data_IF_139615827211
#
_entry.id   IF_139615827211
#
_cell.length_a   1.000
_cell.length_b   1.000
_cell.length_c   1.000
_cell.angle_alpha   90.00
_cell.angle_beta   90.00
_cell.angle_gamma   90.00
#
_symmetry.space_group_name_H-M   'P 1'
#
loop_
_entity.id
_entity.type
_entity.pdbx_description
1 polymer ?
#
# COMPACT_ATOMS: atom_id res chain seq x y z
N UNK A 1 6.79 15.21 -13.96
CA UNK A 1 6.07 15.64 -15.21
C UNK A 1 5.00 14.27 -15.44
N UNK A 2 5.76 13.11 -16.12
CA UNK A 2 4.89 12.00 -16.72
C UNK A 2 4.21 11.44 -14.87
N UNK A 3 4.73 10.85 -13.81
CA UNK A 3 3.94 10.78 -12.58
C UNK A 3 2.88 11.33 -12.29
N UNK A 4 2.68 13.02 -12.24
CA UNK A 4 2.01 14.42 -12.00
C UNK A 4 0.76 13.65 -12.72
N UNK A 5 0.94 13.31 -14.16
CA UNK A 5 -0.07 13.62 -15.44
C UNK A 5 -1.08 12.20 -14.47
N UNK A 6 -0.16 11.70 -14.47
CA UNK A 6 -0.66 9.65 -13.91
C UNK A 6 -1.40 9.78 -12.56
N UNK A 7 -0.98 10.53 -11.43
CA UNK A 7 -1.32 10.79 -10.19
C UNK A 7 -2.98 11.54 -10.30
N UNK A 8 -3.18 12.66 -11.19
CA UNK A 8 -3.69 13.65 -11.46
C UNK A 8 -5.04 12.66 -11.70
N UNK A 9 -4.72 12.36 -13.21
CA UNK A 9 -6.02 10.95 -13.67
C UNK A 9 -6.03 10.00 -12.81
N UNK A 10 -5.69 9.50 -12.11
CA UNK A 10 -5.76 8.57 -11.56
C UNK A 10 -6.53 9.31 -9.76
N UNK A 11 -6.34 10.10 -9.56
CA UNK A 11 -7.01 11.15 -8.23
C UNK A 11 -8.64 11.45 -8.87
N UNK A 12 -8.64 11.70 -10.31
CA UNK A 12 -10.06 12.18 -10.97
C UNK A 12 -10.72 10.94 -11.35
N UNK A 13 -10.26 9.97 -11.80
CA UNK A 13 -11.13 8.82 -11.80
C UNK A 13 -11.77 8.23 -9.96
N UNK A 14 -10.62 8.13 -9.23
CA UNK A 14 -10.91 7.49 -8.20
C UNK A 14 -12.03 8.24 -7.19
N UNK A 15 -11.83 9.99 -7.58
CA UNK A 15 -13.15 11.07 -7.08
C UNK A 15 -14.46 10.85 -7.55
N UNK A 16 -14.36 10.19 -9.25
CA UNK A 16 -15.17 9.91 -9.61
C UNK A 16 -15.98 8.85 -9.42
N UNK A 17 -15.24 7.73 -8.77
CA UNK A 17 -16.12 6.79 -8.19
C UNK A 17 -15.92 6.90 -6.77
N UNK A 18 -15.83 7.75 -6.09
CA UNK A 18 -15.59 8.14 -4.40
C UNK A 18 -17.51 8.70 -4.32
N UNK A 19 -17.22 9.56 -5.40
CA UNK A 19 -18.88 10.34 -5.47
C UNK A 19 -19.97 9.67 -6.24
N UNK A 20 -19.54 8.01 -6.62
CA UNK A 20 -20.95 7.28 -7.13
C UNK A 20 -21.22 6.33 -5.57
N UNK A 21 -20.37 6.60 -4.18
CA UNK A 21 -20.46 5.79 -3.16
C UNK A 21 -19.43 4.58 -3.10
N UNK A 22 -18.61 4.79 -4.02
CA UNK A 22 -17.60 3.18 -4.32
C UNK A 22 -16.42 3.23 -2.99
N UNK A 23 -16.23 2.36 -2.80
CA UNK A 23 -14.92 2.10 -1.90
C UNK A 23 -13.88 2.37 -2.35
N UNK A 24 -12.97 2.54 -1.72
CA UNK A 24 -11.24 2.74 -1.97
C UNK A 24 -10.95 1.61 -2.67
N UNK A 25 -11.26 -0.02 -2.50
CA UNK A 25 -11.07 -1.29 -3.09
C UNK A 25 -11.91 -1.51 -4.43
N UNK A 26 -13.20 -0.92 -4.64
CA UNK A 26 -13.65 -0.95 -5.20
C UNK A 26 -13.23 0.07 -6.58
N UNK A 27 -13.13 0.89 -6.18
CA UNK A 27 -12.68 2.10 -7.17
C UNK A 27 -10.86 2.13 -7.90
N UNK A 28 -10.15 1.04 -7.02
CA UNK A 28 -9.14 1.02 -7.45
C UNK A 28 -9.56 -0.25 -8.79
N UNK A 29 -10.12 -1.47 -8.30
CA UNK A 29 -10.27 -2.40 -8.92
C UNK A 29 -11.44 -2.11 -10.69
N UNK A 30 -12.07 -0.94 -10.69
CA UNK A 30 -12.35 -0.35 -11.75
C UNK A 30 -11.51 0.35 -12.44
N UNK A 31 -10.42 0.83 -11.96
CA UNK A 31 -9.41 1.04 -12.43
C UNK A 31 -8.39 -0.05 -13.15
N UNK A 32 -8.04 -0.91 -12.36
CA UNK A 32 -7.69 -2.34 -13.30
C UNK A 32 -8.29 -3.04 -14.12
N UNK A 33 -9.50 -2.72 -14.05
CA UNK A 33 -10.25 -3.39 -15.27
C UNK A 33 -10.01 -2.67 -16.84
N UNK A 34 -10.39 -1.09 -16.22
CA UNK A 34 -10.64 -0.31 -17.35
C UNK A 34 -8.78 -0.20 -18.05
N UNK A 35 -8.11 -0.58 -16.90
CA UNK A 35 -6.55 -0.47 -17.89
C UNK A 35 -6.39 -2.06 -18.53
N UNK A 36 -7.06 -3.32 -18.38
CA UNK A 36 -7.09 -4.63 -19.00
C UNK A 36 -5.85 -5.68 -17.94
N UNK A 37 -5.85 -4.90 -16.92
CA UNK A 37 -5.13 -5.22 -16.11
C UNK A 37 -5.64 -6.46 -15.23
N UNK A 38 -5.30 -7.97 -14.75
CA UNK A 38 -5.73 -8.59 -13.54
C UNK A 38 -4.90 -8.04 -12.26
N UNK A 39 -5.49 -7.80 -11.20
CA UNK A 39 -5.20 -6.87 -9.79
C UNK A 39 -3.61 -7.83 -9.67
N UNK A 40 -3.16 -9.09 -10.03
CA UNK A 40 -1.73 -9.33 -10.48
C UNK A 40 -0.92 -8.98 -10.95
N UNK A 41 -1.48 -8.47 -11.73
CA UNK A 41 -0.27 -7.90 -13.10
C UNK A 41 -0.11 -6.14 -12.89
N UNK A 42 -0.76 -5.70 -12.20
CA UNK A 42 -0.06 -4.08 -11.59
C UNK A 42 0.66 -3.74 -11.31
N UNK A 43 1.91 -4.80 -10.48
CA UNK A 43 2.85 -4.41 -10.05
C UNK A 43 3.94 -4.68 -11.44
N UNK A 44 3.74 -5.10 -12.63
CA UNK A 44 4.31 -5.13 -13.57
C UNK A 44 3.78 -3.88 -14.66
N UNK A 45 2.91 -2.82 -14.31
CA UNK A 45 2.41 -1.82 -14.87
C UNK A 45 3.60 -0.75 -14.22
N UNK A 46 5.03 -1.02 -14.57
CA UNK A 46 5.73 0.16 -14.02
C UNK A 46 5.67 1.18 -13.64
N UNK A 47 4.67 2.32 -14.13
CA UNK A 47 4.47 3.67 -14.07
C UNK A 47 3.94 3.25 -12.36
N UNK A 48 2.73 2.21 -12.32
CA UNK A 48 2.02 1.99 -10.91
C UNK A 48 3.17 2.05 -9.87
N UNK A 49 3.33 2.38 -9.32
CA UNK A 49 3.97 2.08 -7.81
C UNK A 49 3.07 2.20 -6.64
N UNK A 50 3.41 1.35 -5.83
CA UNK A 50 3.02 1.10 -4.13
C UNK A 50 2.39 2.98 -3.49
N UNK A 51 3.49 3.17 -3.59
CA UNK A 51 3.59 4.63 -3.03
C UNK A 51 2.99 5.83 -4.09
N UNK A 52 2.04 5.24 -5.26
CA UNK A 52 1.93 6.25 -6.18
C UNK A 52 0.21 5.85 -5.70
N UNK A 53 -0.26 4.50 -5.94
CA UNK A 53 -1.45 4.29 -5.71
C UNK A 53 -1.94 4.60 -3.88
N UNK A 54 -1.07 4.34 -2.83
CA UNK A 54 -1.28 4.59 -1.87
C UNK A 54 -1.65 6.51 -1.75
N UNK A 55 -0.62 7.15 -2.57
CA UNK A 55 -1.64 8.55 -2.56
C UNK A 55 -2.14 9.01 -2.92
N UNK A 56 -2.43 8.27 -4.30
CA UNK A 56 -3.80 9.00 -4.82
C UNK A 56 -5.32 8.50 -4.40
N UNK A 57 -4.93 7.69 -3.36
CA UNK A 57 -6.09 6.39 -2.34
C UNK A 57 -6.21 7.64 -1.32
N UNK A 58 -4.96 7.96 -0.70
CA UNK A 58 -5.02 8.72 0.45
C UNK A 58 -5.92 10.41 -0.09
N UNK A 59 -5.33 10.64 -1.65
CA UNK A 59 -5.47 11.89 -1.92
C UNK A 59 -7.59 11.76 -1.92
N UNK A 60 -7.96 10.92 -2.29
CA UNK A 60 -9.04 10.63 -2.69
C UNK A 60 -10.10 10.65 -1.58
N UNK A 61 -9.78 9.67 -0.34
CA UNK A 61 -10.08 9.29 0.68
C UNK A 61 -9.81 9.64 1.92
N UNK A 62 -8.64 10.60 1.69
CA UNK A 62 -8.59 11.15 2.77
C UNK A 62 -8.77 10.64 4.37
N UNK A 63 -9.26 11.24 4.96
CA UNK A 63 -9.91 10.44 6.35
C UNK A 63 -10.46 9.49 6.09
N UNK A 64 -11.05 9.07 4.98
CA UNK A 64 -12.36 7.49 5.20
C UNK A 64 -11.19 6.70 5.06
N UNK A 65 -10.07 6.83 4.60
CA UNK A 65 -8.93 5.35 4.20
C UNK A 65 -7.94 5.17 5.52
N UNK A 66 -7.84 4.06 6.05
CA UNK A 66 -7.39 3.78 7.31
C UNK A 66 -5.80 2.90 6.57
N UNK A 67 -4.73 3.02 6.97
CA UNK A 67 -3.61 2.62 6.65
C UNK A 67 -3.81 0.58 6.47
N UNK A 68 -4.59 -0.09 6.87
CA UNK A 68 -5.08 -1.14 7.06
C UNK A 68 -5.15 -1.42 5.75
N UNK A 69 -6.76 -0.28 5.43
CA UNK A 69 -7.73 -0.24 4.17
C UNK A 69 -6.41 -0.48 2.86
N UNK A 70 -5.38 0.28 2.98
CA UNK A 70 -4.40 1.06 2.14
C UNK A 70 -3.56 -0.57 1.74
N UNK A 71 -2.74 -1.01 2.90
CA UNK A 71 -2.08 -2.15 2.74
C UNK A 71 -2.87 -3.37 2.21
N UNK A 72 -4.21 -3.44 2.28
CA UNK A 72 -4.71 -4.52 1.77
C UNK A 72 -5.46 -4.02 0.46
N UNK A 73 -5.50 -3.06 -0.31
CA UNK A 73 -5.05 -2.77 -1.64
C UNK A 73 -4.49 -2.99 -2.22
N UNK A 74 -3.44 -2.81 -1.90
CA UNK A 74 -2.21 -2.46 -2.17
C UNK A 74 -1.58 -4.60 -2.31
N UNK A 75 -1.69 -4.86 -1.52
CA UNK A 75 -1.54 -6.49 -1.24
C UNK A 75 -2.26 -6.97 -2.77
N UNK A 76 -3.93 -6.81 -2.91
CA UNK A 76 -4.76 -7.56 -3.96
C UNK A 76 -3.97 -7.08 -5.53
N UNK A 77 -3.52 -5.94 -4.94
CA UNK A 77 -2.73 -5.29 -6.38
C UNK A 77 -0.88 -6.14 -6.80
N UNK A 78 -0.82 -7.39 -5.84
CA UNK A 78 0.50 -8.17 -5.86
C UNK A 78 1.31 -7.56 -5.64
N UNK A 79 1.43 -6.22 -4.51
CA UNK A 79 2.38 -5.64 -4.59
C UNK A 79 3.57 -6.72 -3.24
N UNK A 80 4.77 -6.59 -2.96
CA UNK A 80 5.27 -7.16 -2.32
C UNK A 80 5.63 -6.46 -1.10
N UNK A 81 5.61 -6.57 0.81
CA UNK A 81 5.56 -6.41 1.66
C UNK A 81 6.50 -4.92 1.67
N UNK A 82 7.44 -5.22 1.23
CA UNK A 82 8.25 -4.16 1.44
C UNK A 82 8.09 -2.71 0.60
N UNK A 83 7.11 -3.17 -0.70
CA UNK A 83 6.78 -1.61 -1.20
C UNK A 83 5.22 -1.76 -0.53
N UNK A 84 4.48 -2.67 0.09
CA UNK A 84 3.43 -1.71 1.43
C UNK A 84 3.95 -1.24 1.96
N UNK A 85 5.06 -1.68 2.92
CA UNK A 85 5.73 -0.75 4.02
C UNK A 85 6.08 0.42 3.33
N UNK A 86 6.97 0.51 2.58
CA UNK A 86 7.23 2.03 2.04
C UNK A 86 6.26 2.82 1.53
N UNK A 87 5.02 2.45 1.18
CA UNK A 87 3.84 3.39 0.84
C UNK A 87 3.20 3.46 2.32
N UNK A 88 3.14 2.87 2.66
CA UNK A 88 2.38 3.02 4.82
C UNK A 88 3.17 4.16 5.06
N UNK A 89 4.46 4.15 5.13
CA UNK A 89 5.53 4.84 5.95
C UNK A 89 5.54 6.34 5.00
N UNK A 90 5.44 6.00 3.78
CA UNK A 90 5.38 7.63 3.18
C UNK A 90 3.84 8.43 3.08
N UNK A 91 3.04 7.45 3.35
CA UNK A 91 1.57 8.43 3.30
C UNK A 91 1.18 8.57 4.54
N UNK A 92 1.21 8.06 6.03
CA UNK A 92 1.77 8.15 6.81
C UNK A 92 3.31 7.96 7.69
N UNK A 93 4.10 9.00 7.48
CA UNK A 93 5.05 9.46 8.23
C UNK A 93 4.83 9.17 9.80
N UNK A 94 3.78 9.35 10.52
CA UNK A 94 3.75 9.09 11.69
C UNK A 94 3.32 7.43 11.92
N UNK A 95 3.19 6.70 11.37
CA UNK A 95 3.44 5.14 11.33
C UNK A 95 4.77 4.69 12.15
N UNK A 96 4.94 3.99 13.49
CA UNK A 96 6.05 3.37 13.56
C UNK A 96 6.39 2.52 13.29
N UNK A 97 7.34 1.69 13.22
CA UNK A 97 7.85 0.93 12.24
C UNK A 97 6.93 -0.27 13.31
N UNK A 98 6.75 -0.58 14.52
CA UNK A 98 5.82 -1.46 15.43
C UNK A 98 4.61 -1.66 13.93
N UNK A 99 3.72 -0.34 14.41
CA UNK A 99 2.87 -0.13 13.36
C UNK A 99 2.66 -1.33 12.02
N UNK A 100 3.42 -0.93 11.46
CA UNK A 100 3.68 -1.26 10.17
C UNK A 100 4.11 -2.71 9.99
N UNK A 101 4.87 -3.38 11.03
CA UNK A 101 5.05 -4.95 11.68
C UNK A 101 3.94 -5.70 11.92
N UNK A 102 3.26 -5.03 12.54
CA UNK A 102 1.92 -5.56 12.96
C UNK A 102 0.42 -5.04 11.48
N UNK A 103 0.58 -4.28 10.98
CA UNK A 103 -0.17 -3.97 9.52
C UNK A 103 0.30 -5.78 8.55
N UNK A 104 1.40 -5.95 8.58
CA UNK A 104 2.29 -6.61 7.45
C UNK A 104 1.95 -8.29 8.39
N UNK A 105 1.96 -8.44 9.77
CA UNK A 105 1.51 -9.87 10.21
C UNK A 105 0.30 -10.29 10.07
N UNK A 106 -0.67 -9.22 9.63
CA UNK A 106 -2.18 -9.32 9.48
C UNK A 106 -2.48 -10.58 8.70
N UNK A 107 -2.95 -11.37 8.59
CA UNK A 107 -3.00 -12.90 7.94
C UNK A 107 -4.22 -11.81 6.38
N UNK A 108 -4.92 -11.16 6.59
CA UNK A 108 -5.95 -10.70 5.32
C UNK A 108 -4.51 -10.03 4.45
N UNK A 109 -3.46 -9.59 4.89
CA UNK A 109 -2.41 -9.14 3.78
C UNK A 109 -1.27 -11.08 3.76
N UNK A 110 -1.01 -11.12 4.79
CA UNK A 110 0.35 -12.45 4.64
C UNK A 110 -0.23 -13.24 5.81
N UNK A 111 -1.04 -14.37 4.82
CA UNK A 111 -0.78 -15.64 5.90
C UNK A 111 0.06 -15.74 6.54
N UNK A 112 1.51 -15.61 6.18
CA UNK A 112 2.66 -16.24 7.59
C UNK A 112 3.83 -15.14 6.48
N UNK A 113 3.88 -14.39 7.51
CA UNK A 113 5.60 -13.28 6.86
C UNK A 113 6.72 -13.99 7.43
N UNK A 114 7.66 -14.21 7.13
CA UNK A 114 8.78 -14.52 7.81
C UNK A 114 9.80 -13.36 8.36
N UNK A 115 11.11 -13.68 9.51
CA UNK A 115 11.43 -12.49 9.66
C UNK A 115 12.19 -11.67 9.03
N UNK A 116 12.89 -12.58 7.74
CA UNK A 116 13.63 -11.86 6.26
C UNK A 116 12.63 -10.69 5.78
N UNK A 117 11.31 -11.29 5.32
CA UNK A 117 10.40 -10.81 4.85
C UNK A 117 10.29 -9.24 5.40
N UNK A 118 9.89 -9.46 7.05
CA UNK A 118 9.41 -8.33 7.94
C UNK A 118 10.61 -7.15 7.61
N UNK A 119 11.58 -7.49 8.01
CA UNK A 119 12.83 -7.05 8.31
C UNK A 119 13.10 -6.45 6.93
N UNK A 120 13.32 -6.54 5.57
CA UNK A 120 13.24 -6.62 4.28
C UNK A 120 12.28 -5.32 4.07
N UNK A 121 11.04 -5.29 4.46
CA UNK A 121 9.80 -4.44 4.00
C UNK A 121 9.98 -3.26 5.25
N UNK A 122 10.53 -3.27 6.54
CA UNK A 122 10.91 -2.24 7.16
C UNK A 122 11.94 -1.04 6.87
N UNK A 123 13.22 -2.12 6.71
CA UNK A 123 14.69 -1.58 6.15
C UNK A 123 13.74 -0.53 5.15
N UNK A 124 13.09 -1.23 3.99
CA UNK A 124 12.99 -0.41 2.65
C UNK A 124 12.43 0.54 2.83
N UNK A 125 11.28 0.53 3.57
CA UNK A 125 10.49 1.28 4.72
C UNK A 125 11.31 2.78 5.47
N UNK A 126 12.16 2.73 5.30
CA UNK A 126 13.73 3.93 6.21
C UNK A 126 13.71 3.70 7.66
N UNK A 127 13.04 2.53 7.93
CA UNK A 127 13.21 2.30 9.85
C UNK A 127 14.87 1.94 9.74
N UNK A 128 15.44 1.80 11.01
CA UNK A 128 16.97 1.49 11.26
C UNK A 128 16.60 -0.34 11.58
N UNK A 129 18.12 -0.75 10.59
CA UNK A 129 17.68 -1.91 11.23
C UNK A 129 17.63 -2.40 12.95
N UNK A 130 18.21 -1.50 13.62
CA UNK A 130 17.87 -2.15 15.14
C UNK A 130 16.25 -1.94 15.39
N UNK A 131 15.83 -0.43 14.92
CA UNK A 131 14.16 -0.72 15.16
C UNK A 131 13.74 -1.97 14.32
N UNK A 132 14.05 -1.84 13.23
CA UNK A 132 13.59 -3.40 12.39
C UNK A 132 13.56 -4.69 13.28
N UNK A 133 14.67 -4.81 13.90
CA UNK A 133 14.86 -6.14 14.67
C UNK A 133 13.93 -5.84 15.94
N UNK A 134 14.08 -5.02 16.36
CA UNK A 134 13.38 -4.68 17.52
C UNK A 134 11.71 -5.01 17.33
N UNK A 135 11.17 -4.46 16.51
CA UNK A 135 9.97 -5.01 15.77
C UNK A 135 10.00 -6.47 15.76
N UNK A 136 10.62 -7.17 14.77
CA UNK A 136 10.67 -8.35 14.34
C UNK A 136 10.53 -9.37 15.90
N UNK A 137 11.70 -8.99 17.12
CA UNK A 137 11.16 -10.25 18.43
C UNK A 137 9.88 -9.74 18.72
N UNK A 138 9.52 -8.82 19.47
CA UNK A 138 8.55 -7.85 19.86
C UNK A 138 7.02 -8.74 19.30
N UNK A 139 7.22 -8.77 18.21
CA UNK A 139 5.70 -9.67 17.21
C UNK A 139 6.49 -11.15 17.01
N UNK A 140 6.99 -11.54 17.89
CA UNK A 140 7.69 -12.97 17.41
C UNK A 140 7.81 -13.61 16.35
N UNK A 141 8.29 -12.88 15.28
CA UNK A 141 8.53 -13.27 14.25
C UNK A 141 10.28 -14.11 13.87
#
# INVERSE_FOLDING_TARGET
MENDEIKNKLVSVLAAQQTQGKTPEQAVEHILQALGGRAGDVSRISVLTPTLIADVLYTVYQDAITPRQIAVILRKLGYAARGIAAALHAIYPPLAAHDIGQLLQNPELYPTIDRAALLDALTHAKFSPAESEQVAEALGV
#
